data_IF_381724905872
#
_entry.id   IF_381724905872
#
_cell.length_a   1.000
_cell.length_b   1.000
_cell.length_c   1.000
_cell.angle_alpha   90.00
_cell.angle_beta   90.00
_cell.angle_gamma   90.00
#
_symmetry.space_group_name_H-M   'P 1'
#
loop_
_entity.id
_entity.type
_entity.pdbx_description
1 polymer ?
#
# COMPACT_ATOMS: atom_id res chain seq x y z
N UNK A 1 78.78 38.10 -32.26
CA UNK A 1 80.19 37.65 -30.78
C UNK A 1 79.43 36.43 -30.36
N UNK A 2 79.93 35.31 -30.66
CA UNK A 2 80.60 34.22 -29.83
C UNK A 2 80.19 33.29 -28.85
N UNK A 3 80.12 32.12 -29.00
CA UNK A 3 79.45 30.66 -28.36
C UNK A 3 80.25 31.35 -26.81
N UNK A 4 79.01 30.54 -25.78
CA UNK A 4 80.28 29.59 -25.01
C UNK A 4 79.13 28.94 -24.38
N UNK A 5 79.07 27.83 -24.28
CA UNK A 5 78.32 26.31 -23.56
C UNK A 5 79.11 26.05 -22.62
N UNK A 6 78.67 25.72 -21.20
CA UNK A 6 78.99 25.44 -19.95
C UNK A 6 77.61 24.62 -19.58
N UNK A 7 78.33 23.34 -19.95
CA UNK A 7 77.97 21.79 -18.64
C UNK A 7 79.33 21.81 -18.21
N UNK A 8 78.82 20.63 -17.08
CA UNK A 8 77.91 20.41 -15.84
C UNK A 8 78.23 20.71 -14.37
N UNK A 9 77.38 20.12 -13.31
CA UNK A 9 77.65 19.87 -12.36
C UNK A 9 76.57 18.89 -11.40
N UNK A 10 76.72 17.17 -12.23
CA UNK A 10 75.99 16.33 -11.18
C UNK A 10 76.67 16.12 -9.84
N UNK A 11 76.11 16.40 -8.65
CA UNK A 11 76.92 15.65 -7.62
C UNK A 11 75.47 14.83 -6.67
N UNK A 12 75.69 13.68 -6.68
CA UNK A 12 74.97 13.05 -6.09
C UNK A 12 74.99 12.88 -4.55
N UNK A 13 73.63 12.04 -4.06
CA UNK A 13 73.38 11.48 -2.70
C UNK A 13 72.96 12.15 -1.46
N UNK A 14 72.06 12.14 -1.40
CA UNK A 14 71.60 11.82 -0.08
C UNK A 14 70.07 10.94 -0.09
N UNK A 15 70.05 9.32 -0.11
CA UNK A 15 68.69 8.49 -0.04
C UNK A 15 68.06 8.18 1.11
N UNK A 16 67.08 7.82 1.62
CA UNK A 16 66.33 7.68 2.74
C UNK A 16 65.51 8.57 3.13
N UNK A 17 64.39 8.91 3.23
CA UNK A 17 63.06 7.79 3.84
C UNK A 17 61.71 7.76 3.26
N UNK A 18 61.67 6.49 3.13
CA UNK A 18 60.64 5.72 2.32
C UNK A 18 59.73 5.79 3.89
N UNK A 19 58.70 6.38 3.64
CA UNK A 19 57.21 5.82 4.40
C UNK A 19 55.82 5.86 3.43
N UNK A 20 56.07 3.70 2.68
CA UNK A 20 54.92 4.13 1.86
C UNK A 20 53.75 4.86 2.93
N UNK A 21 52.57 4.96 2.14
CA UNK A 21 51.40 5.10 2.28
C UNK A 21 50.68 4.71 0.91
N UNK A 22 50.72 3.84 0.30
CA UNK A 22 49.68 3.06 -0.32
C UNK A 22 48.55 2.25 0.23
N UNK A 23 47.48 3.59 0.17
CA UNK A 23 46.51 3.02 0.26
C UNK A 23 45.78 2.21 -0.48
N UNK A 24 45.36 0.62 -0.05
CA UNK A 24 45.28 -0.23 -0.61
C UNK A 24 43.58 0.21 -0.38
N UNK A 25 42.90 0.68 -1.92
CA UNK A 25 41.64 -0.37 -2.32
C UNK A 25 41.12 -1.55 -2.40
N UNK A 26 40.95 -1.55 -1.38
CA UNK A 26 40.48 -3.27 -1.44
C UNK A 26 38.88 -3.05 -1.21
N UNK A 27 38.59 -3.03 -2.50
CA UNK A 27 37.17 -3.38 -2.74
C UNK A 27 36.61 -4.73 -2.26
N UNK A 28 36.61 -4.60 -0.98
CA UNK A 28 35.43 -5.66 -0.19
C UNK A 28 34.26 -5.98 -1.49
N UNK A 29 34.73 -6.79 -2.26
CA UNK A 29 33.26 -7.53 -2.91
C UNK A 29 32.76 -8.66 -1.23
N UNK A 30 31.84 -7.65 -0.62
CA UNK A 30 31.24 -8.49 0.10
C UNK A 30 30.09 -9.19 -0.65
N UNK A 31 30.39 -10.42 -0.38
CA UNK A 31 29.18 -11.06 -0.59
C UNK A 31 27.47 -10.44 -0.61
N UNK A 32 27.25 -10.17 -2.38
CA UNK A 32 25.67 -9.95 -2.20
C UNK A 32 25.06 -10.87 -1.82
N UNK A 33 24.57 -10.77 -0.70
CA UNK A 33 23.43 -11.92 -0.56
C UNK A 33 22.39 -11.58 -1.13
N UNK A 34 22.38 -12.29 -2.33
CA UNK A 34 20.92 -12.40 -2.76
C UNK A 34 19.67 -12.49 -2.01
N UNK A 35 18.98 -11.09 -1.58
CA UNK A 35 18.38 -11.07 -0.80
C UNK A 35 17.09 -12.12 -1.52
N UNK A 36 17.08 -13.13 -0.74
CA UNK A 36 15.94 -13.91 -0.98
C UNK A 36 14.40 -13.47 -0.89
N UNK A 37 14.06 -12.76 -1.61
CA UNK A 37 12.56 -12.40 -1.67
C UNK A 37 11.50 -12.96 -1.09
N UNK A 38 11.52 -12.66 0.18
CA UNK A 38 10.84 -13.17 1.45
C UNK A 38 9.53 -12.76 1.09
N UNK A 39 8.88 -14.33 0.36
CA UNK A 39 7.27 -14.28 0.14
C UNK A 39 6.68 -13.79 1.64
N UNK A 40 6.19 -12.75 1.47
CA UNK A 40 5.32 -12.19 2.88
C UNK A 40 4.25 -13.65 3.08
N UNK A 41 4.43 -14.27 4.01
CA UNK A 41 3.25 -15.48 4.49
C UNK A 41 2.03 -14.36 4.65
N UNK A 42 1.33 -14.73 4.49
CA UNK A 42 -0.40 -13.85 4.59
C UNK A 42 -0.94 -14.87 5.18
N UNK A 43 -2.07 -14.34 6.42
CA UNK A 43 -2.32 -15.03 7.63
C UNK A 43 -3.59 -15.91 7.12
N UNK A 44 -3.83 -16.84 7.44
CA UNK A 44 -4.85 -17.89 6.89
C UNK A 44 -6.15 -17.33 7.32
N UNK A 45 -6.91 -17.38 6.37
CA UNK A 45 -8.25 -16.92 6.31
C UNK A 45 -9.52 -17.71 6.23
N UNK A 46 -11.09 -17.34 6.52
CA UNK A 46 -11.63 -18.14 6.03
C UNK A 46 -11.93 -18.47 4.51
N UNK A 47 -12.25 -19.76 3.85
CA UNK A 47 -12.31 -19.79 2.37
C UNK A 47 -13.16 -18.84 1.65
N UNK A 48 -13.70 -17.93 1.93
CA UNK A 48 -14.68 -17.18 1.11
C UNK A 48 -13.99 -15.75 1.29
N UNK A 49 -13.03 -15.80 1.51
CA UNK A 49 -12.35 -14.41 1.78
C UNK A 49 -10.48 -14.76 1.50
N UNK A 50 -10.17 -15.83 1.24
CA UNK A 50 -8.99 -16.42 1.11
C UNK A 50 -8.61 -16.03 -0.21
N UNK A 51 -7.56 -15.55 -0.73
CA UNK A 51 -7.26 -14.97 -2.15
C UNK A 51 -7.17 -16.06 -2.77
N UNK A 52 -7.69 -16.00 -4.45
CA UNK A 52 -7.47 -17.20 -5.64
C UNK A 52 -6.23 -18.18 -5.81
N UNK A 53 -6.49 -19.31 -5.87
CA UNK A 53 -4.63 -19.71 -5.86
C UNK A 53 -3.90 -19.44 -7.09
N UNK A 54 -2.63 -19.49 -6.73
CA UNK A 54 -1.28 -18.71 -7.31
C UNK A 54 -1.28 -17.08 -6.88
N UNK A 55 -2.59 -16.61 -5.96
CA UNK A 55 -1.93 -15.31 -5.79
C UNK A 55 -1.00 -15.37 -4.56
N UNK A 56 -0.29 -14.89 -4.58
CA UNK A 56 1.06 -14.60 -3.90
C UNK A 56 0.60 -13.04 -3.47
N UNK A 57 0.86 -12.88 -1.87
CA UNK A 57 1.48 -11.68 -0.96
C UNK A 57 2.88 -11.09 -1.05
N UNK A 58 2.78 -10.08 -1.82
CA UNK A 58 4.32 -9.38 -2.09
C UNK A 58 4.27 -8.19 -1.07
N UNK A 59 2.91 -7.29 0.04
CA UNK A 59 3.20 -6.17 0.55
C UNK A 59 2.42 -5.98 1.39
N UNK A 60 2.56 -5.93 2.92
CA UNK A 60 1.20 -5.62 3.87
C UNK A 60 1.40 -4.26 4.22
N UNK A 61 0.39 -3.44 4.57
CA UNK A 61 0.97 -2.35 5.68
C UNK A 61 -0.37 -2.08 6.47
N UNK A 62 0.07 -1.60 7.19
CA UNK A 62 -0.87 -1.23 8.29
C UNK A 62 -1.54 0.25 8.57
N UNK A 63 -2.77 0.40 8.10
CA UNK A 63 -3.94 1.41 8.23
C UNK A 63 -4.44 1.82 9.08
N UNK A 64 -4.10 3.13 9.66
CA UNK A 64 -4.56 4.22 10.43
C UNK A 64 -5.97 4.50 9.27
N UNK A 65 -7.19 4.81 9.59
CA UNK A 65 -8.08 6.29 9.46
C UNK A 65 -9.05 6.54 9.41
N UNK A 66 -10.03 6.89 8.86
CA UNK A 66 -11.49 7.02 9.01
C UNK A 66 -12.45 6.17 7.48
N UNK A 67 -13.18 5.17 7.93
CA UNK A 67 -14.19 5.11 7.36
C UNK A 67 -15.80 6.20 7.36
N UNK A 68 -15.58 6.61 6.39
CA UNK A 68 -16.91 7.38 6.07
C UNK A 68 -18.26 7.01 5.78
N UNK A 69 -19.41 7.85 6.26
CA UNK A 69 -20.76 7.40 6.27
C UNK A 69 -21.38 7.96 5.55
N UNK A 70 -22.50 7.98 5.19
CA UNK A 70 -23.39 9.29 4.24
C UNK A 70 -24.67 8.44 4.54
N UNK A 71 -25.65 9.28 5.50
CA UNK A 71 -27.13 9.21 5.64
C UNK A 71 -28.00 9.10 4.56
N UNK A 72 -28.57 8.24 4.02
CA UNK A 72 -29.52 8.47 2.92
C UNK A 72 -30.68 7.04 3.28
N UNK A 73 -31.24 7.55 2.34
CA UNK A 73 -33.12 7.32 2.31
C UNK A 73 -32.90 5.52 2.45
N UNK A 74 -33.30 4.75 3.21
CA UNK A 74 -33.92 3.20 2.59
C UNK A 74 -34.02 3.03 1.32
N UNK A 75 -35.13 3.53 0.64
CA UNK A 75 -35.51 3.47 -0.45
C UNK A 75 -36.29 4.66 -1.20
N UNK A 76 -36.45 5.55 -2.12
CA UNK A 76 -36.60 6.36 -2.82
C UNK A 76 -38.36 6.68 -2.25
N UNK A 77 -38.36 7.52 -1.70
CA UNK A 77 -39.69 8.39 -0.94
C UNK A 77 -40.02 7.70 0.82
N UNK A 78 -39.02 6.69 0.92
CA UNK A 78 -39.00 6.49 2.69
C UNK A 78 -38.79 7.54 3.59
N UNK A 79 -39.57 7.20 4.52
CA UNK A 79 -39.51 8.34 6.01
C UNK A 79 -38.36 7.51 6.36
N UNK A 80 -38.00 6.70 6.79
CA UNK A 80 -36.42 5.71 7.17
C UNK A 80 -35.09 6.11 6.62
N UNK A 81 -34.33 6.42 7.45
CA UNK A 81 -32.94 6.48 6.59
C UNK A 81 -31.85 5.48 7.21
N UNK A 82 -30.69 5.00 6.56
CA UNK A 82 -29.77 4.77 7.11
C UNK A 82 -28.32 4.57 6.60
N UNK A 83 -27.20 4.50 7.60
CA UNK A 83 -26.09 4.57 7.17
C UNK A 83 -25.53 3.83 5.77
N UNK A 84 -24.99 4.66 4.92
CA UNK A 84 -24.53 3.80 3.84
C UNK A 84 -23.11 4.29 3.82
N UNK A 85 -22.44 2.39 2.98
CA UNK A 85 -20.84 2.54 2.68
C UNK A 85 -20.91 2.67 0.43
N UNK A 86 -22.52 3.09 0.33
CA UNK A 86 -22.09 3.03 -0.87
C UNK A 86 -21.76 4.80 -1.57
N UNK A 87 -20.28 3.99 -2.15
CA UNK A 87 -19.25 4.88 -1.93
C UNK A 87 -18.29 5.35 -0.72
N UNK A 88 -18.28 3.60 -0.45
CA UNK A 88 -17.76 4.31 0.68
C UNK A 88 -16.08 5.59 0.91
N UNK A 89 -16.15 6.19 1.73
CA UNK A 89 -15.07 7.07 1.71
C UNK A 89 -14.01 6.57 2.58
N UNK A 90 -13.21 5.65 2.11
CA UNK A 90 -12.33 5.19 2.40
C UNK A 90 -10.93 7.11 2.97
N UNK A 91 -10.59 6.91 3.91
CA UNK A 91 -9.36 7.82 4.30
C UNK A 91 -8.63 7.16 4.74
N UNK A 92 -7.36 6.38 4.51
CA UNK A 92 -6.16 6.38 5.40
C UNK A 92 -4.91 6.21 4.92
N UNK A 93 -4.10 6.05 5.89
CA UNK A 93 -2.51 6.04 5.60
C UNK A 93 -2.39 4.22 6.18
N UNK A 94 -1.11 3.83 4.82
CA UNK A 94 -0.46 2.63 5.60
C UNK A 94 0.83 2.55 5.92
N UNK A 95 1.00 1.97 6.65
CA UNK A 95 2.31 1.78 7.49
C UNK A 95 3.31 0.88 7.67
N UNK A 96 4.58 0.50 7.04
CA UNK A 96 5.36 -0.65 7.20
C UNK A 96 6.45 0.18 8.25
N UNK A 97 6.89 -1.64 8.85
CA UNK A 97 8.41 -1.13 9.85
C UNK A 97 9.42 -1.23 8.79
N UNK A 98 10.03 0.05 8.63
CA UNK A 98 11.58 -0.10 8.43
C UNK A 98 12.35 0.36 9.26
N UNK A 99 13.80 -0.69 8.67
CA UNK A 99 14.69 -0.19 10.37
C UNK A 99 14.11 -0.29 11.59
N UNK A 100 12.95 -0.74 12.36
CA UNK A 100 12.27 -0.12 13.43
C UNK A 100 11.40 1.04 13.61
N UNK A 101 11.44 1.79 12.11
CA UNK A 101 10.69 2.95 11.57
C UNK A 101 9.89 2.67 11.06
N UNK A 102 8.33 3.28 11.45
CA UNK A 102 7.15 3.30 11.17
C UNK A 102 7.27 4.67 9.58
N UNK A 103 7.27 4.03 8.44
CA UNK A 103 7.45 4.18 7.43
C UNK A 103 6.34 4.21 6.35
N UNK A 104 5.27 5.56 6.19
CA UNK A 104 4.42 5.39 5.20
C UNK A 104 4.45 4.93 3.78
N UNK A 105 3.42 3.85 3.64
CA UNK A 105 3.85 3.17 2.14
C UNK A 105 2.94 3.81 1.03
N UNK A 106 1.27 3.94 1.42
CA UNK A 106 0.28 4.15 1.11
C UNK A 106 -1.09 4.62 1.23
N UNK A 107 -1.07 5.66 0.48
CA UNK A 107 -2.19 6.62 1.12
C UNK A 107 -3.38 5.84 0.31
N UNK A 108 -4.66 5.61 0.76
CA UNK A 108 -5.87 4.55 0.64
C UNK A 108 -7.08 5.81 0.97
N UNK A 109 -7.86 6.27 -0.60
CA UNK A 109 -9.04 7.15 -0.75
C UNK A 109 -9.79 6.70 -1.99
N UNK A 110 -10.95 7.45 -1.71
CA UNK A 110 -11.82 7.46 -2.75
C UNK A 110 -11.62 8.03 -4.20
N UNK A 111 -11.42 7.91 -5.25
CA UNK A 111 -11.01 8.01 -6.53
C UNK A 111 -11.37 7.46 -7.82
N UNK A 112 -11.86 8.29 -9.00
CA UNK A 112 -12.13 7.81 -9.91
C UNK A 112 -11.58 6.82 -10.49
N UNK A 113 -11.75 5.95 -10.96
CA UNK A 113 -11.14 4.88 -11.99
C UNK A 113 -10.63 5.41 -13.30
N UNK A 114 -9.75 5.94 -13.49
CA UNK A 114 -9.42 6.48 -14.43
C UNK A 114 -8.83 5.60 -16.27
N UNK A 115 -8.18 3.85 -15.73
CA UNK A 115 -7.67 3.09 -16.17
C UNK A 115 -8.49 1.57 -15.88
N UNK A 116 -9.75 1.52 -16.19
CA UNK A 116 -10.50 0.26 -15.69
C UNK A 116 -9.96 -1.01 -16.21
N UNK A 117 -10.13 -1.65 -15.83
CA UNK A 117 -9.66 -3.34 -16.55
C UNK A 117 -10.89 -4.15 -16.73
N UNK A 118 -10.49 -5.54 -17.35
CA UNK A 118 -11.89 -6.36 -17.82
C UNK A 118 -12.82 -6.79 -16.59
N UNK A 119 -11.83 -6.26 -15.19
CA UNK A 119 -13.07 -6.64 -13.83
C UNK A 119 -13.48 -5.92 -13.39
N UNK A 120 -13.40 -4.10 -14.16
CA UNK A 120 -14.63 -3.21 -13.68
C UNK A 120 -15.46 -3.10 -14.20
N UNK A 121 -16.43 -2.69 -13.47
CA UNK A 121 -18.19 -2.89 -14.10
C UNK A 121 -18.04 -1.76 -15.30
N UNK A 122 -19.23 -2.03 -15.66
CA UNK A 122 -19.47 -1.10 -16.74
C UNK A 122 -21.02 -0.63 -16.62
N UNK A 123 -21.21 0.82 -16.43
CA UNK A 123 -20.45 1.90 -16.21
C UNK A 123 -19.61 1.48 -15.07
N UNK A 124 -17.94 2.17 -15.26
CA UNK A 124 -17.18 2.37 -14.03
C UNK A 124 -17.97 2.92 -13.21
N UNK A 125 -18.01 3.09 -11.44
CA UNK A 125 -18.81 3.47 -10.49
C UNK A 125 -17.73 5.38 -10.48
N UNK A 126 -18.51 5.90 -10.06
CA UNK A 126 -18.10 7.58 -9.83
C UNK A 126 -16.97 7.49 -8.73
N UNK A 127 -16.77 6.70 -8.04
CA UNK A 127 -15.19 6.47 -7.41
C UNK A 127 -15.34 5.22 -7.13
N UNK A 128 -13.81 4.73 -6.82
CA UNK A 128 -13.47 3.24 -6.54
C UNK A 128 -12.62 3.81 -5.42
N UNK A 129 -12.51 2.38 -4.24
CA UNK A 129 -11.62 2.32 -3.12
C UNK A 129 -9.92 2.23 -4.28
N UNK A 130 -9.35 3.24 -3.49
CA UNK A 130 -7.73 3.37 -4.14
C UNK A 130 -6.64 3.58 -3.35
N UNK A 131 -5.65 2.39 -3.64
CA UNK A 131 -4.00 2.45 -3.12
C UNK A 131 -3.42 3.81 -4.31
N UNK A 132 -2.55 4.38 -3.41
CA UNK A 132 -1.91 5.15 -4.33
C UNK A 132 -0.25 4.92 -3.35
N UNK A 133 0.86 4.05 -4.44
CA UNK A 133 2.22 4.11 -3.39
C UNK A 133 2.30 5.93 -2.81
N UNK A 134 3.04 6.09 -2.09
CA UNK A 134 4.12 6.59 -1.54
C UNK A 134 5.30 7.18 -2.46
N UNK A 135 5.95 6.02 -3.18
CA UNK A 135 6.99 5.97 -3.49
C UNK A 135 7.72 6.45 -4.54
N UNK A 136 6.19 6.05 -5.57
CA UNK A 136 6.65 6.22 -6.94
C UNK A 136 4.91 6.48 -7.75
N UNK A 137 4.28 7.01 -6.97
CA UNK A 137 2.75 7.19 -7.35
C UNK A 137 1.66 6.05 -7.94
N UNK A 138 2.14 5.08 -8.39
CA UNK A 138 1.53 4.28 -8.97
C UNK A 138 0.19 3.62 -7.95
N UNK A 139 -0.45 3.40 -8.82
CA UNK A 139 -2.27 3.08 -7.91
C UNK A 139 -2.83 2.27 -8.49
N UNK A 140 -3.78 2.09 -7.67
CA UNK A 140 -4.65 0.75 -7.59
C UNK A 140 -5.86 0.79 -7.24
N UNK A 141 -6.95 0.54 -8.39
CA UNK A 141 -8.53 0.43 -7.74
C UNK A 141 -9.10 -0.83 -7.36
N UNK A 142 -9.82 -1.37 -6.46
CA UNK A 142 -10.51 -2.31 -6.42
C UNK A 142 -11.70 -2.30 -6.16
N UNK A 143 -12.62 -3.23 -5.95
CA UNK A 143 -13.62 -3.62 -5.56
C UNK A 143 -13.89 -5.00 -4.92
N UNK A 144 -15.10 -4.61 -3.63
CA UNK A 144 -15.33 -5.44 -2.87
C UNK A 144 -15.71 -6.82 -3.63
N UNK A 145 -15.37 -8.35 -3.50
CA UNK A 145 -15.51 -9.42 -4.13
C UNK A 145 -16.29 -10.04 -3.35
N UNK A 146 -15.65 -10.34 -1.83
CA UNK A 146 -16.47 -10.76 -0.62
C UNK A 146 -15.71 -9.85 0.52
N UNK A 147 -17.19 -10.45 1.01
CA UNK A 147 -16.99 -9.72 2.67
C UNK A 147 -17.22 -10.63 3.59
N UNK A 148 -16.53 -10.64 5.27
CA UNK A 148 -17.08 -11.19 6.11
C UNK A 148 -17.40 -10.18 7.20
N UNK A 149 -18.61 -10.67 8.30
CA UNK A 149 -18.34 -10.00 9.58
C UNK A 149 -17.23 -10.00 10.88
N UNK A 150 -16.62 -9.65 11.46
CA UNK A 150 -15.63 -9.87 12.66
C UNK A 150 -16.19 -10.90 13.56
N UNK A 151 -15.69 -11.76 13.60
CA UNK A 151 -16.19 -12.37 14.89
C UNK A 151 -14.65 -13.28 15.92
N UNK A 152 -15.03 -13.13 16.79
CA UNK A 152 -13.83 -13.54 17.76
C UNK A 152 -13.19 -15.05 17.33
N UNK A 153 -13.75 -16.14 17.04
CA UNK A 153 -13.10 -17.42 16.20
C UNK A 153 -12.76 -17.11 15.11
N UNK A 154 -12.52 -16.05 14.29
CA UNK A 154 -11.58 -16.03 13.40
C UNK A 154 -10.98 -14.90 13.61
N UNK A 155 -9.60 -15.67 13.51
CA UNK A 155 -8.08 -15.19 14.08
C UNK A 155 -7.41 -13.74 13.03
N UNK A 156 -7.75 -14.41 11.70
CA UNK A 156 -7.73 -12.95 10.78
C UNK A 156 -8.86 -11.61 10.49
N UNK A 157 -9.92 -12.27 11.49
CA UNK A 157 -10.94 -11.05 11.59
C UNK A 157 -11.35 -11.03 13.28
N UNK A 158 -10.63 -10.81 14.32
CA UNK A 158 -11.17 -11.55 15.50
C UNK A 158 -12.27 -10.40 16.55
N UNK A 159 -11.82 -8.75 15.38
CA UNK A 159 -12.25 -7.90 16.35
C UNK A 159 -14.23 -7.26 16.25
N UNK A 160 -14.80 -8.43 16.82
CA UNK A 160 -16.61 -7.82 16.21
C UNK A 160 -17.31 -6.71 16.56
N UNK A 161 -17.72 -6.23 15.78
CA UNK A 161 -18.29 -5.09 15.81
C UNK A 161 -17.37 -4.13 15.15
N UNK A 162 -16.35 -4.36 14.73
CA UNK A 162 -15.60 -3.81 13.66
C UNK A 162 -15.92 -3.60 12.00
N UNK A 163 -15.52 -3.05 11.38
CA UNK A 163 -16.08 -3.05 9.65
C UNK A 163 -15.44 -3.95 9.28
N UNK A 164 -16.53 -4.72 8.27
CA UNK A 164 -16.10 -5.87 7.65
C UNK A 164 -14.77 -6.15 7.14
N UNK A 165 -13.78 -7.28 7.26
CA UNK A 165 -12.80 -7.80 6.66
C UNK A 165 -13.24 -8.32 5.20
N UNK A 166 -12.35 -7.95 4.45
CA UNK A 166 -12.79 -8.14 2.69
C UNK A 166 -11.48 -8.70 1.82
N UNK A 167 -11.93 -9.81 0.83
CA UNK A 167 -10.94 -9.55 -0.32
C UNK A 167 -12.05 -8.83 -1.78
N UNK A 168 -10.91 -8.27 -1.95
CA UNK A 168 -10.98 -7.47 -3.15
C UNK A 168 -10.01 -7.71 -4.24
N UNK A 169 -11.23 -7.49 -5.54
CA UNK A 169 -10.15 -7.66 -7.00
C UNK A 169 -9.63 -6.32 -7.59
N UNK A 170 -8.35 -6.08 -7.90
CA UNK A 170 -8.06 -5.24 -8.70
C UNK A 170 -9.11 -4.99 -9.88
N UNK A 171 -9.84 -3.76 -10.09
CA UNK A 171 -10.66 -3.07 -11.33
C UNK A 171 -9.79 -2.15 -12.26
N UNK A 172 -8.55 -1.89 -11.98
CA UNK A 172 -7.73 -1.11 -12.46
C UNK A 172 -6.02 -0.20 -11.85
N UNK A 173 -5.41 0.24 -12.82
CA UNK A 173 -4.20 0.33 -12.40
C UNK A 173 -3.51 1.09 -13.35
N UNK A 174 -2.88 2.44 -12.60
CA UNK A 174 -1.75 3.37 -13.04
C UNK A 174 -0.35 3.61 -12.90
N UNK A 175 0.23 3.51 -13.57
CA UNK A 175 1.56 3.44 -13.35
C UNK A 175 1.80 4.89 -13.00
N UNK A 176 1.16 5.98 -13.00
CA UNK A 176 1.19 7.27 -12.36
C UNK A 176 2.75 7.90 -13.71
N UNK A 177 2.81 9.24 -13.46
CA UNK A 177 3.18 10.89 -14.25
C UNK A 177 4.57 10.02 -14.39
N UNK A 178 5.24 9.10 -13.59
CA UNK A 178 6.98 8.60 -13.68
C UNK A 178 6.97 7.13 -14.09
N UNK A 179 5.86 6.89 -14.30
CA UNK A 179 6.30 5.28 -14.54
C UNK A 179 6.29 4.13 -13.68
N UNK A 180 5.80 4.61 -12.70
CA UNK A 180 5.97 3.67 -11.51
C UNK A 180 5.67 1.93 -11.48
N UNK A 181 5.58 1.15 -10.61
CA UNK A 181 5.35 -0.31 -11.39
C UNK A 181 5.29 -1.06 -9.61
N UNK A 182 5.35 0.02 -8.50
CA UNK A 182 5.44 -0.87 -7.27
C UNK A 182 3.92 -1.22 -7.11
N UNK A 183 3.01 -0.77 -7.21
CA UNK A 183 1.42 -1.15 -7.46
C UNK A 183 0.53 -1.94 -8.19
N UNK A 184 1.16 -1.62 -9.17
CA UNK A 184 1.29 -1.56 -11.07
C UNK A 184 0.60 -3.43 -11.54
N UNK A 185 1.26 -4.14 -10.62
CA UNK A 185 1.48 -5.95 -10.24
C UNK A 185 -0.18 -6.17 -9.07
N UNK A 186 -0.89 -5.33 -8.64
CA UNK A 186 -1.47 -5.89 -7.36
C UNK A 186 -2.63 -6.86 -8.13
N UNK A 187 -3.17 -7.58 -7.80
CA UNK A 187 -3.91 -8.55 -8.69
C UNK A 187 -5.32 -8.70 -7.56
N UNK A 188 -5.21 -8.98 -6.61
CA UNK A 188 -6.01 -8.59 -5.09
C UNK A 188 -5.31 -8.23 -3.87
N UNK A 189 -6.88 -7.47 -3.12
CA UNK A 189 -5.70 -6.88 -1.56
C UNK A 189 -6.76 -7.40 -0.65
N UNK A 190 -6.30 -7.82 -0.12
CA UNK A 190 -6.98 -8.30 1.82
C UNK A 190 -7.07 -7.45 2.46
N UNK A 191 -8.39 -6.94 3.36
CA UNK A 191 -8.44 -6.50 4.34
C UNK A 191 -8.62 -7.06 5.69
N UNK A 192 -7.73 -7.10 6.72
CA UNK A 192 -8.28 -8.20 7.57
C UNK A 192 -7.61 -7.09 9.18
N UNK A 193 -7.87 -7.98 10.22
CA UNK A 193 -7.91 -7.36 11.41
C UNK A 193 -8.20 -6.20 11.55
N UNK A 194 -9.62 -5.52 11.20
CA UNK A 194 -10.18 -4.51 11.16
C UNK A 194 -10.26 -4.03 12.79
N UNK A 195 -10.71 -3.10 13.70
CA UNK A 195 -10.69 -2.13 14.39
C UNK A 195 -11.45 -1.21 14.28
N UNK A 196 -12.32 -1.05 14.56
CA UNK A 196 -12.98 0.23 14.45
C UNK A 196 -14.03 0.47 13.37
N UNK A 197 -14.46 1.31 12.90
CA UNK A 197 -14.60 1.80 11.91
C UNK A 197 -16.53 1.92 11.51
N UNK A 198 -16.89 0.71 12.42
CA UNK A 198 -18.67 0.54 12.18
C UNK A 198 -19.22 1.90 11.89
N UNK A 199 -20.57 1.57 11.36
CA UNK A 199 -21.57 3.16 11.04
C UNK A 199 -21.78 3.24 12.55
N UNK A 200 -21.83 4.87 12.93
CA UNK A 200 -22.73 5.05 13.97
C UNK A 200 -24.21 4.74 14.30
N UNK A 201 -24.39 4.28 15.51
CA UNK A 201 -25.62 3.54 15.70
C UNK A 201 -27.08 4.39 15.92
N UNK A 202 -26.35 5.43 15.72
CA UNK A 202 -27.44 6.86 16.14
C UNK A 202 -27.11 7.51 15.08
N UNK A 203 -28.41 8.99 14.87
CA UNK A 203 -27.64 9.78 13.95
C UNK A 203 -28.10 9.93 12.52
N UNK A 204 -28.66 8.52 11.99
CA UNK A 204 -29.41 8.12 11.00
C UNK A 204 -29.99 7.01 11.07
N UNK A 205 -31.51 7.82 11.45
CA UNK A 205 -33.18 7.24 11.50
C UNK A 205 -34.58 7.19 11.28
N UNK A 206 -33.89 8.49 10.44
CA UNK A 206 -35.54 9.27 9.94
C UNK A 206 -34.77 10.23 8.92
N UNK A 207 -35.92 10.70 8.03
CA UNK A 207 -35.68 11.51 6.72
C UNK A 207 -34.94 12.64 7.34
N UNK A 208 -35.19 13.18 8.56
CA UNK A 208 -34.72 14.08 8.73
C UNK A 208 -32.92 14.11 9.07
N UNK A 209 -32.85 13.10 8.92
CA UNK A 209 -31.15 12.60 9.23
C UNK A 209 -30.37 12.61 7.99
N UNK A 210 -31.20 12.83 6.93
CA UNK A 210 -30.69 12.16 5.22
C UNK A 210 -29.87 13.64 5.22
N UNK A 211 -28.27 12.98 4.49
CA UNK A 211 -27.07 13.87 4.44
C UNK A 211 -26.37 14.18 5.41
N UNK A 212 -27.03 13.87 6.56
CA UNK A 212 -25.81 13.72 7.88
C UNK A 212 -24.23 12.82 7.42
N UNK A 213 -23.45 12.97 7.62
CA UNK A 213 -21.79 12.54 7.46
C UNK A 213 -21.32 11.96 8.91
N UNK A 214 -20.86 10.92 8.56
CA UNK A 214 -19.42 10.63 10.17
C UNK A 214 -18.63 9.88 9.64
N UNK A 215 -17.48 10.23 10.22
CA UNK A 215 -15.91 9.87 9.61
C UNK A 215 -15.70 9.06 11.27
N UNK A 216 -15.74 7.55 10.91
CA UNK A 216 -15.86 6.40 12.00
C UNK A 216 -14.13 6.28 11.96
N UNK A 217 -13.28 6.28 13.22
CA UNK A 217 -11.91 5.98 12.84
C UNK A 217 -11.90 4.49 12.88
N UNK A 218 -10.59 4.18 12.23
CA UNK A 218 -10.43 2.48 12.67
C UNK A 218 -9.41 2.42 12.06
N UNK A 219 -8.47 1.37 12.15
CA UNK A 219 -7.20 0.40 12.03
C UNK A 219 -7.62 -0.89 11.04
N UNK A 220 -6.58 -1.52 10.08
CA UNK A 220 -6.79 -2.86 9.81
C UNK A 220 -5.21 -3.12 9.06
N UNK A 221 -5.22 -4.36 8.50
CA UNK A 221 -4.26 -4.80 7.65
C UNK A 221 -4.47 -5.32 6.39
N UNK A 222 -3.88 -4.13 5.68
CA UNK A 222 -3.95 -5.00 4.67
C UNK A 222 -2.79 -5.46 3.42
N UNK A 223 -3.13 -6.31 2.99
CA UNK A 223 -2.44 -7.21 1.94
C UNK A 223 -2.58 -7.07 0.22
N UNK A 224 -1.93 -7.36 0.35
CA UNK A 224 -1.63 -6.65 -1.60
C UNK A 224 -1.15 -8.06 -2.44
N UNK A 225 -1.85 -8.68 -3.32
CA UNK A 225 -1.41 -9.66 -3.96
C UNK A 225 -1.17 -9.60 -5.30
N UNK A 226 -0.31 -10.32 -5.78
CA UNK A 226 -0.15 -10.39 -7.95
C UNK A 226 -0.40 -11.67 -8.15
N UNK A 227 -0.56 -11.98 -9.75
CA UNK A 227 -1.09 -13.28 -9.77
C UNK A 227 -2.22 -13.79 -9.34
N UNK A 228 -2.46 -15.16 -9.11
CA UNK A 228 -3.92 -15.47 -8.81
C UNK A 228 -4.63 -15.65 -10.25
N UNK A 229 -5.27 -17.18 -10.27
CA UNK A 229 -6.42 -17.27 -11.13
C UNK A 229 -7.70 -17.15 -11.04
N UNK A 230 -8.49 -15.81 -11.29
CA UNK A 230 -9.90 -16.17 -11.09
C UNK A 230 -10.67 -17.42 -11.73
#
# INVERSE_FOLDING_TARGET
MKFDVVQPKKQLARVRSLLLAALVFACAFGAVNQATAQNIASPPTPTLITPPVGATAFLVGHALGTQGYVCLPTSEGSSDASWTVNQARPEATLFTTFFGQQVQIITHFLSPNTKPNKFAPSPVAFGNATWQSSFDTSKVWAQTQHAIQPSADIPSCPNTGSIACLLLQVIGADEGPTGGKFLTQTSFIQRLNTKGGSAPATGCSVASDVRKQALVPYSADYWFFRGGVE
#
